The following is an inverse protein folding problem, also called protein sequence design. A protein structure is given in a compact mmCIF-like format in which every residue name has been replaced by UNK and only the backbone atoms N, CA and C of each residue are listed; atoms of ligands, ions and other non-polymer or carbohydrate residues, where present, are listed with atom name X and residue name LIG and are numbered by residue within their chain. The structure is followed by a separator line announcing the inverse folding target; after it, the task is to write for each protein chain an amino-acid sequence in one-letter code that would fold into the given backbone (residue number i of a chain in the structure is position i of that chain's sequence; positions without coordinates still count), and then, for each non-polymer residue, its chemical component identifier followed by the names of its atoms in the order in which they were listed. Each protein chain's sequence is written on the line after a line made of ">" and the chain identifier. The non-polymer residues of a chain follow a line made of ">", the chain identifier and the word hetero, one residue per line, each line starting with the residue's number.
data_IF_254692436510
#
_entry.id   IF_254692436510
#
_cell.length_a   1.000
_cell.length_b   1.000
_cell.length_c   1.000
_cell.angle_alpha   90.00
_cell.angle_beta   90.00
_cell.angle_gamma   90.00
#
_symmetry.space_group_name_H-M   'P 1'
#
loop_
_entity.id
_entity.type
_entity.pdbx_description
1 polymer ?
#
# COMPACT_ATOMS: atom_id res chain seq x y z
N UNK A 1 -1.35 -11.09 21.08
CA UNK A 1 -2.25 -12.82 20.65
C UNK A 1 -1.57 -13.18 18.98
N UNK A 2 -0.49 -13.71 19.59
CA UNK A 2 0.48 -13.83 18.27
C UNK A 2 -0.53 -14.90 16.97
N UNK A 3 -0.28 -14.21 15.95
CA UNK A 3 -1.03 -14.64 14.48
C UNK A 3 -0.21 -16.36 14.46
N UNK A 4 -0.90 -17.46 14.12
CA UNK A 4 -0.29 -18.75 13.74
C UNK A 4 0.67 -18.45 12.65
N UNK A 5 1.79 -18.89 12.64
CA UNK A 5 2.67 -19.03 11.73
C UNK A 5 2.26 -20.13 10.53
N UNK A 6 2.60 -19.55 9.21
CA UNK A 6 2.81 -21.07 8.03
C UNK A 6 4.21 -21.06 8.20
N UNK A 7 3.95 -22.87 8.21
CA UNK A 7 4.89 -23.33 8.05
C UNK A 7 5.90 -23.54 6.15
N UNK A 8 6.57 -22.10 6.36
CA UNK A 8 7.35 -22.18 5.45
C UNK A 8 8.84 -21.88 6.50
N UNK A 9 10.05 -22.57 5.81
CA UNK A 9 11.26 -22.43 6.56
C UNK A 9 11.86 -22.21 5.57
N UNK A 10 13.30 -21.57 6.28
CA UNK A 10 14.55 -20.98 5.37
C UNK A 10 14.66 -20.16 4.57
N UNK A 11 15.31 -20.10 3.22
CA UNK A 11 15.41 -19.01 2.49
C UNK A 11 14.06 -18.70 1.94
N UNK A 12 13.11 -19.58 1.57
CA UNK A 12 11.98 -19.48 1.48
C UNK A 12 11.62 -18.61 1.84
N UNK A 13 10.98 -18.54 3.65
CA UNK A 13 10.56 -17.64 3.75
C UNK A 13 10.63 -16.49 3.84
N UNK A 14 12.54 -16.16 3.80
CA UNK A 14 12.81 -14.91 3.85
C UNK A 14 12.23 -13.91 2.69
N UNK A 15 12.78 -15.06 1.30
CA UNK A 15 12.46 -14.76 0.30
C UNK A 15 11.03 -13.98 0.27
N UNK A 16 9.86 -14.78 0.38
CA UNK A 16 8.34 -14.11 0.67
C UNK A 16 8.11 -13.07 1.41
N UNK A 17 8.29 -13.09 2.46
CA UNK A 17 8.65 -11.80 3.70
C UNK A 17 9.48 -10.70 3.04
N UNK A 18 10.19 -10.64 2.04
CA UNK A 18 10.76 -10.13 1.42
C UNK A 18 9.76 -8.79 0.33
N UNK A 19 9.13 -10.10 -0.12
CA UNK A 19 8.07 -10.20 -1.46
C UNK A 19 6.79 -9.07 -1.32
N UNK A 20 6.78 -9.29 0.05
CA UNK A 20 5.34 -9.09 0.49
C UNK A 20 5.52 -7.56 1.32
N UNK A 21 6.64 -7.15 2.03
CA UNK A 21 6.74 -5.92 2.53
C UNK A 21 7.12 -5.16 1.20
N UNK A 22 7.78 -5.53 0.26
CA UNK A 22 8.10 -4.43 -0.78
C UNK A 22 7.01 -3.99 -1.72
N UNK A 23 5.83 -5.02 -1.92
CA UNK A 23 3.91 -5.06 -2.21
C UNK A 23 3.39 -4.03 -1.08
N UNK A 24 3.78 -4.16 -0.01
CA UNK A 24 2.87 -3.22 0.92
C UNK A 24 3.57 -2.14 1.12
N UNK A 25 4.47 -1.95 1.03
CA UNK A 25 4.94 -0.58 0.58
C UNK A 25 4.40 0.44 -0.19
N UNK A 26 4.59 -0.60 -1.61
CA UNK A 26 3.91 0.21 -3.04
C UNK A 26 2.19 0.15 -2.84
N UNK A 27 1.40 -1.01 -1.65
CA UNK A 27 0.04 -0.53 -1.70
C UNK A 27 -0.08 0.43 -0.74
N UNK A 28 0.64 0.82 0.45
CA UNK A 28 0.55 2.20 1.56
C UNK A 28 0.69 3.46 0.47
N UNK A 29 1.82 3.47 -0.60
CA UNK A 29 1.89 4.67 -0.98
C UNK A 29 0.92 4.96 -1.99
N UNK A 30 0.36 4.10 -2.72
CA UNK A 30 -0.52 4.24 -3.78
C UNK A 30 -1.97 4.54 -2.99
N UNK A 31 -2.31 4.00 -1.93
CA UNK A 31 -3.44 4.52 -0.76
C UNK A 31 -3.08 6.41 -0.41
N UNK A 32 -1.78 6.52 -0.17
CA UNK A 32 -1.72 8.43 0.17
C UNK A 32 -1.74 8.46 -0.96
N UNK A 33 -1.26 8.24 -2.24
CA UNK A 33 -1.72 8.54 -3.52
C UNK A 33 -3.10 9.23 -4.36
N UNK A 34 -3.57 8.11 -3.77
CA UNK A 34 -5.00 8.66 -4.28
C UNK A 34 -5.82 8.83 -3.20
N UNK A 35 -5.49 9.53 -2.18
CA UNK A 35 -6.15 10.30 -1.21
C UNK A 35 -5.69 11.75 -1.22
N UNK A 36 -4.13 11.81 -1.75
CA UNK A 36 -3.99 13.04 -2.36
C UNK A 36 -4.99 13.60 -3.50
N UNK A 37 -4.56 12.64 -4.53
CA UNK A 37 -5.70 13.09 -5.65
C UNK A 37 -6.94 13.16 -4.86
N UNK A 38 -7.68 12.43 -4.12
CA UNK A 38 -9.01 12.99 -3.79
C UNK A 38 -8.77 14.27 -3.27
N UNK A 39 -8.19 14.76 -2.78
CA UNK A 39 -8.22 15.82 -2.30
C UNK A 39 -7.62 17.45 -2.84
N UNK A 40 -6.94 16.86 -4.51
CA UNK A 40 -6.72 18.18 -5.04
C UNK A 40 -7.30 18.33 -6.30
N UNK A 41 -8.10 16.80 -6.59
CA UNK A 41 -9.10 17.35 -7.95
C UNK A 41 -9.87 18.48 -7.88
N UNK A 42 -9.86 18.78 -9.55
CA UNK A 42 -10.12 20.40 -9.52
C UNK A 42 -10.91 20.17 -11.47
N UNK A 43 -11.98 20.89 -11.71
CA UNK A 43 -12.34 20.78 -12.86
C UNK A 43 -14.15 20.34 -12.98
N UNK A 44 -14.43 19.94 -14.19
CA UNK A 44 -16.12 20.35 -14.33
C UNK A 44 -16.55 18.87 -14.06
N UNK A 45 -15.91 17.53 -13.60
CA UNK A 45 -15.88 16.24 -13.41
C UNK A 45 -16.03 16.06 -11.81
N UNK A 46 -15.49 17.24 -11.43
CA UNK A 46 -14.33 16.75 -10.02
C UNK A 46 -15.45 16.19 -9.15
N UNK A 47 -16.16 16.07 -8.69
CA UNK A 47 -17.15 15.43 -7.62
C UNK A 47 -17.23 14.10 -8.52
N UNK A 48 -17.76 13.76 -9.47
CA UNK A 48 -17.66 12.34 -9.30
C UNK A 48 -16.43 11.42 -8.79
N UNK A 49 -15.64 12.10 -9.84
CA UNK A 49 -13.82 11.42 -9.49
C UNK A 49 -13.30 11.73 -8.10
N UNK A 50 -13.94 12.86 -7.24
CA UNK A 50 -13.52 12.65 -5.96
C UNK A 50 -14.49 11.60 -5.22
N UNK A 51 -15.38 11.69 -5.47
CA UNK A 51 -15.98 10.15 -4.95
C UNK A 51 -16.13 9.20 -5.29
N UNK A 52 -15.08 8.67 -6.21
CA UNK A 52 -14.93 7.82 -6.33
C UNK A 52 -13.72 7.05 -5.76
N UNK A 53 -12.94 8.26 -5.56
CA UNK A 53 -11.53 8.14 -4.90
C UNK A 53 -11.59 7.32 -3.69
N UNK A 54 -12.23 8.08 -2.92
CA UNK A 54 -12.54 7.32 -1.44
C UNK A 54 -12.72 5.72 -1.21
N UNK A 55 -14.31 5.15 -2.41
CA UNK A 55 -13.90 3.29 -2.34
C UNK A 55 -12.51 2.98 -2.36
N UNK A 56 -12.29 3.29 -3.72
CA UNK A 56 -11.27 2.92 -4.16
C UNK A 56 -9.78 2.71 -2.83
N UNK A 57 -9.62 3.91 -2.03
CA UNK A 57 -8.68 3.82 -1.41
C UNK A 57 -9.19 2.83 0.15
N UNK A 58 -10.42 3.03 0.24
CA UNK A 58 -10.66 1.82 1.10
C UNK A 58 -10.78 0.72 1.02
N UNK A 59 -10.67 -0.02 -0.52
CA UNK A 59 -10.14 -1.35 -1.26
C UNK A 59 -9.01 -1.32 -0.62
N UNK A 60 -8.16 -0.37 -1.64
CA UNK A 60 -6.46 -0.56 -1.17
C UNK A 60 -6.10 -0.92 0.40
N UNK A 61 -6.72 -0.33 1.56
CA UNK A 61 -6.52 -0.06 2.63
C UNK A 61 -6.69 -1.91 3.08
N UNK A 62 -7.75 -2.42 2.59
CA UNK A 62 -8.10 -4.07 2.88
C UNK A 62 -6.85 -4.75 2.51
N UNK A 63 -6.32 -4.26 1.09
CA UNK A 63 -5.24 -4.85 0.61
C UNK A 63 -4.11 -4.79 1.47
N UNK A 64 -4.24 -3.69 1.96
CA UNK A 64 -2.55 -3.25 2.85
C UNK A 64 -2.74 -4.28 4.09
N UNK A 65 -3.83 -4.63 4.94
CA UNK A 65 -3.98 -5.42 5.59
C UNK A 65 -3.67 -6.61 5.90
N UNK A 66 -4.45 -7.59 4.38
CA UNK A 66 -4.05 -8.71 3.99
C UNK A 66 -2.82 -8.95 3.56
N UNK A 67 -1.62 -7.74 2.86
CA UNK A 67 -0.70 -8.41 2.91
C UNK A 67 0.36 -7.72 4.08
N UNK A 68 -0.19 -7.11 5.03
CA UNK A 68 0.88 -6.78 6.53
C UNK A 68 0.29 -8.19 7.22
N UNK A 69 -0.74 -8.92 7.24
CA UNK A 69 -1.10 -10.06 8.33
C UNK A 69 -0.27 -11.20 7.98
N UNK A 70 -0.33 -11.41 6.08
CA UNK A 70 0.65 -12.55 5.91
C UNK A 70 1.89 -12.18 5.87
N UNK A 71 2.76 -11.04 6.13
CA UNK A 71 3.93 -10.90 6.95
C UNK A 71 3.74 -11.09 8.04
N UNK A 72 3.41 -10.95 9.04
CA UNK A 72 2.80 -11.56 10.47
C UNK A 72 2.99 -12.81 11.01
N UNK A 73 1.83 -13.60 10.06
CA UNK A 73 1.83 -14.69 9.84
C UNK A 73 2.99 -15.59 9.46
N UNK A 74 4.07 -15.53 8.90
CA UNK A 74 5.26 -15.93 8.20
C UNK A 74 6.12 -15.85 9.40
N UNK A 75 5.62 -15.07 10.20
CA UNK A 75 6.62 -14.72 11.61
C UNK A 75 7.60 -13.40 10.99
N UNK A 76 7.69 -12.90 9.87
CA UNK A 76 8.21 -11.34 9.72
C UNK A 76 7.34 -10.16 10.50
N UNK A 77 8.17 -9.08 10.51
CA UNK A 77 7.62 -7.91 10.85
C UNK A 77 7.27 -7.15 9.77
N UNK A 78 6.08 -6.66 9.35
CA UNK A 78 5.49 -5.93 8.61
C UNK A 78 5.84 -4.43 8.90
N UNK A 79 6.22 -3.83 7.58
CA UNK A 79 7.23 -2.36 7.54
C UNK A 79 6.06 -1.68 6.81
N UNK A 80 5.24 -0.75 7.63
CA UNK A 80 4.55 0.36 6.81
C UNK A 80 4.75 1.68 7.83
N UNK A 81 6.04 1.65 8.25
CA UNK A 81 6.23 3.47 8.62
C UNK A 81 6.34 4.34 7.53
N UNK A 82 5.87 5.36 7.45
CA UNK A 82 5.99 6.40 6.11
C UNK A 82 7.73 6.72 5.95
N UNK A 83 8.62 6.16 6.77
CA UNK A 83 10.21 6.33 6.47
C UNK A 83 9.94 4.85 5.46
N UNK A 84 9.95 3.77 5.98
CA UNK A 84 10.06 2.51 4.85
C UNK A 84 9.48 2.86 3.91
N UNK A 85 8.16 3.47 3.58
CA UNK A 85 7.27 3.49 2.68
C UNK A 85 8.00 4.35 1.27
N UNK A 86 8.12 5.17 2.02
CA UNK A 86 9.10 6.13 1.24
C UNK A 86 10.75 5.67 0.58
N UNK A 87 11.06 5.00 1.32
CA UNK A 87 11.74 4.01 0.73
C UNK A 87 12.27 3.34 -0.12
N UNK A 88 10.99 2.19 0.31
CA UNK A 88 10.82 0.94 -0.70
C UNK A 88 9.87 1.05 -1.54
N UNK A 89 9.61 2.30 -1.63
CA UNK A 89 8.13 2.09 -2.73
C UNK A 89 8.83 2.40 -4.17
N UNK A 90 8.16 1.46 -5.50
CA UNK A 90 8.54 1.24 -6.61
C UNK A 90 7.81 2.42 -7.73
N UNK A 91 6.58 2.98 -7.05
CA UNK A 91 6.05 3.59 -7.72
C UNK A 91 6.58 5.12 -7.61
N UNK A 92 6.64 5.30 -8.93
CA UNK A 92 7.29 6.93 -9.74
C UNK A 92 6.13 8.34 -9.20
N UNK A 93 7.38 9.05 -9.12
CA UNK A 93 6.93 10.18 -8.93
C UNK A 93 6.78 10.92 -9.71
N UNK A 94 6.20 10.94 -10.65
CA UNK A 94 5.12 11.12 -11.46
C UNK A 94 3.87 10.99 -12.05
N UNK A 95 3.85 9.46 -11.26
CA UNK A 95 2.22 9.42 -10.82
C UNK A 95 1.64 10.16 -9.78
N UNK A 96 2.13 10.21 -8.53
CA UNK A 96 1.57 11.06 -7.70
C UNK A 96 1.59 12.52 -8.13
N UNK A 97 2.11 12.95 -9.03
CA UNK A 97 1.94 14.44 -9.55
C UNK A 97 0.88 14.38 -10.17
N UNK A 98 1.31 13.33 -11.59
CA UNK A 98 -0.08 13.47 -11.98
C UNK A 98 -1.29 13.10 -11.30
N UNK A 99 -1.63 12.16 -10.31
CA UNK A 99 -3.05 11.77 -9.77
C UNK A 99 -3.43 13.23 -8.78
N UNK A 100 -2.98 14.45 -8.22
CA UNK A 100 -3.18 15.30 -7.97
C UNK A 100 -3.50 16.12 -9.29
N UNK A 101 -2.85 16.16 -10.00
CA UNK A 101 -3.08 17.29 -11.10
C UNK A 101 -4.57 16.79 -11.84
N UNK A 102 -4.64 16.29 -11.67
CA UNK A 102 -6.03 15.31 -12.77
C UNK A 102 -7.38 15.45 -12.86
#
# INVERSE_FOLDING_TARGET
>A
MKTPSIAIEGNGKSTVIGILNARLADAIDLALIVKQAHWNLKGPQFIGVHEMLDPIRAAIDVHVDIIAERVAQLDGIALGTSQVVAKGTTLEGVLRTQLAEA
#
